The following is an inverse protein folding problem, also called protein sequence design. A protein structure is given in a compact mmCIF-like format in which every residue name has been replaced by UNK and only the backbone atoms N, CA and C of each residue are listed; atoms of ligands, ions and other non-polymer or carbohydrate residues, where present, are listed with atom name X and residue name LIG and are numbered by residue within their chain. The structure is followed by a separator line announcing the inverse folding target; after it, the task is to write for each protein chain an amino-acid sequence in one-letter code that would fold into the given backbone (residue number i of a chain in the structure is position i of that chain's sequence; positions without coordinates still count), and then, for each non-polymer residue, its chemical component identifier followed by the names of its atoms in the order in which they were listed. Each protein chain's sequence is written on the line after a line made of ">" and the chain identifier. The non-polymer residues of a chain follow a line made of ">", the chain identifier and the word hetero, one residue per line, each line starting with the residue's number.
data_IF_439110373543
#
_entry.id   IF_439110373543
#
_cell.length_a   1.000
_cell.length_b   1.000
_cell.length_c   1.000
_cell.angle_alpha   90.00
_cell.angle_beta   90.00
_cell.angle_gamma   90.00
#
_symmetry.space_group_name_H-M   'P 1'
#
loop_
_entity.id
_entity.type
_entity.pdbx_description
1 polymer ?
#
# COMPACT_ATOMS: atom_id res chain seq x y z
N UNK A 1 -3.75 -3.78 4.77
CA UNK A 1 -3.86 -2.88 3.56
C UNK A 1 -5.16 -1.03 3.66
N UNK A 2 -6.11 -1.52 4.48
CA UNK A 2 -7.06 -0.68 5.07
C UNK A 2 -6.63 0.76 4.52
N UNK A 3 -5.17 1.46 5.35
CA UNK A 3 -4.65 2.59 5.40
C UNK A 3 -4.20 3.05 3.91
N UNK A 4 -3.96 2.30 3.55
CA UNK A 4 -3.64 2.58 1.76
C UNK A 4 -4.42 2.84 0.69
N UNK A 5 -5.32 2.21 1.21
CA UNK A 5 -6.57 2.58 -0.12
C UNK A 5 -7.28 3.95 0.53
N UNK A 6 -7.21 3.79 2.00
CA UNK A 6 -6.89 5.71 2.22
C UNK A 6 -6.57 6.20 1.86
N UNK A 7 -5.36 6.36 1.72
CA UNK A 7 -4.03 7.05 1.24
C UNK A 7 -4.46 7.12 -0.15
N UNK A 8 -4.58 6.19 -0.79
CA UNK A 8 -5.29 5.92 -2.31
C UNK A 8 -6.25 6.97 -2.94
N UNK A 9 -7.23 7.26 -1.87
CA UNK A 9 -8.43 8.19 -2.32
C UNK A 9 -8.22 9.41 -2.01
N UNK A 10 -7.08 9.64 -1.35
CA UNK A 10 -6.90 11.15 -1.11
C UNK A 10 -6.38 12.27 -2.32
N UNK A 11 -7.07 13.53 -2.51
CA UNK A 11 -6.19 14.41 -3.59
C UNK A 11 -4.38 14.30 -3.65
N UNK A 12 -4.00 14.54 -4.35
CA UNK A 12 -2.56 14.02 -4.86
C UNK A 12 -2.07 15.67 -4.12
N UNK A 13 -2.58 16.41 -3.56
CA UNK A 13 -2.09 17.30 -2.68
C UNK A 13 -1.93 17.25 -1.58
N UNK A 14 -2.57 15.92 -0.98
CA UNK A 14 -2.30 15.27 0.33
C UNK A 14 -0.76 14.35 0.66
N UNK A 15 -0.48 15.77 1.95
CA UNK A 15 0.75 15.01 2.31
C UNK A 15 1.29 13.79 1.99
N UNK A 16 0.41 12.77 2.75
CA UNK A 16 0.44 11.18 2.95
C UNK A 16 0.39 10.70 1.31
N UNK A 17 -0.27 11.17 0.43
CA UNK A 17 -0.34 10.64 -0.88
C UNK A 17 1.00 11.66 -1.46
N UNK A 18 1.14 11.87 -1.46
CA UNK A 18 3.04 12.85 -1.87
C UNK A 18 4.24 11.74 -1.40
N UNK A 19 3.90 11.63 0.24
CA UNK A 19 5.18 10.63 0.71
C UNK A 19 5.16 9.64 0.25
N UNK A 20 3.73 8.59 0.06
CA UNK A 20 3.43 7.28 -0.59
C UNK A 20 4.44 7.53 -1.97
N UNK A 21 4.32 8.12 -2.62
CA UNK A 21 4.80 8.16 -4.03
C UNK A 21 6.46 8.52 -4.03
N UNK A 22 6.50 9.15 -2.84
CA UNK A 22 8.39 9.81 -2.54
C UNK A 22 9.11 8.86 -2.67
N UNK A 23 9.95 8.69 -3.64
CA UNK A 23 11.37 7.56 -3.86
C UNK A 23 12.80 8.72 -3.19
N UNK A 24 13.38 8.68 -2.04
CA UNK A 24 14.35 9.18 -1.79
C UNK A 24 15.33 8.28 -2.59
N UNK A 25 16.30 9.41 -3.18
CA UNK A 25 17.34 9.49 -3.24
C UNK A 25 18.34 9.43 -2.37
N UNK A 26 19.03 8.21 -2.87
CA UNK A 26 20.29 8.36 -1.96
C UNK A 26 20.76 6.72 -1.11
N UNK A 27 21.80 6.46 -0.48
CA UNK A 27 21.80 4.98 0.45
C UNK A 27 21.58 5.50 2.20
N UNK A 28 20.92 4.42 2.10
CA UNK A 28 20.72 4.37 3.28
C UNK A 28 21.42 4.28 4.22
N UNK A 29 22.00 4.82 5.72
CA UNK A 29 22.96 4.78 6.69
C UNK A 29 22.58 2.59 7.21
N UNK A 30 23.73 2.72 7.81
CA UNK A 30 23.78 1.16 8.08
C UNK A 30 23.29 1.23 9.62
N UNK A 31 22.13 0.14 10.10
CA UNK A 31 21.66 0.03 11.44
C UNK A 31 20.00 0.43 11.06
N UNK A 32 19.66 1.12 10.41
CA UNK A 32 18.02 0.63 9.57
C UNK A 32 17.75 -0.26 9.43
N UNK A 33 16.32 -0.73 9.85
CA UNK A 33 15.54 -1.78 9.50
C UNK A 33 15.43 -1.80 8.04
N UNK A 34 15.91 -2.82 7.71
CA UNK A 34 15.94 -3.14 5.79
C UNK A 34 14.66 -3.22 5.20
N UNK A 35 13.24 -3.72 6.29
CA UNK A 35 11.81 -3.68 5.30
C UNK A 35 11.64 -2.28 6.03
N UNK A 36 10.96 -1.42 4.64
CA UNK A 36 10.09 -0.87 5.01
C UNK A 36 8.56 -0.76 4.90
N UNK A 37 7.70 0.17 5.26
CA UNK A 37 6.36 0.13 4.85
C UNK A 37 6.16 -0.11 3.80
N UNK A 38 6.31 0.77 2.41
CA UNK A 38 6.33 0.29 1.12
C UNK A 38 6.56 -0.62 0.52
N UNK A 39 7.76 -1.99 1.16
CA UNK A 39 8.61 -2.60 0.78
C UNK A 39 7.16 -4.09 1.11
N UNK A 40 6.84 -4.01 2.58
CA UNK A 40 5.74 -4.72 2.80
C UNK A 40 3.95 -4.88 2.24
N UNK A 41 3.86 -3.05 1.53
CA UNK A 41 3.03 -3.30 1.10
C UNK A 41 3.47 -3.81 -0.27
N UNK A 42 3.79 -3.51 -0.85
CA UNK A 42 4.09 -4.30 -2.38
C UNK A 42 4.53 -5.72 -2.30
N UNK A 43 5.02 -6.42 -1.36
CA UNK A 43 4.62 -8.02 -0.92
C UNK A 43 3.06 -8.27 -0.85
N UNK A 44 2.63 -7.27 0.12
CA UNK A 44 1.33 -7.33 0.16
C UNK A 44 0.51 -7.54 -1.30
N UNK A 45 0.76 -6.74 -1.76
CA UNK A 45 0.13 -6.18 -3.24
C UNK A 45 0.19 -7.34 -3.93
N UNK A 46 1.51 -8.09 -4.31
CA UNK A 46 1.99 -9.36 -5.21
C UNK A 46 1.74 -10.84 -4.35
N UNK A 47 0.98 -10.69 -3.35
CA UNK A 47 0.19 -11.80 -2.97
C UNK A 47 -1.19 -11.39 -2.86
N UNK A 48 -1.75 -10.72 -3.08
CA UNK A 48 -2.74 -10.47 -3.90
C UNK A 48 -3.07 -10.18 -5.16
N UNK A 49 -2.04 -10.50 -6.05
CA UNK A 49 -1.60 -10.14 -7.40
C UNK A 49 -2.24 -9.44 -7.93
N UNK A 50 -2.03 -8.34 -7.50
CA UNK A 50 -1.65 -6.53 -8.05
C UNK A 50 -0.97 -6.12 -7.78
N UNK A 51 -1.04 -5.31 -8.70
CA UNK A 51 0.30 -3.68 -9.24
C UNK A 51 -0.01 -2.68 -8.40
N UNK A 52 0.79 -1.86 -8.01
CA UNK A 52 0.38 -0.65 -7.72
C UNK A 52 -0.51 0.33 -8.40
N UNK A 53 -0.72 0.12 -9.59
CA UNK A 53 -1.38 0.67 -10.92
C UNK A 53 -2.54 0.56 -10.63
N UNK A 54 -3.20 -1.13 -10.61
CA UNK A 54 -4.14 -2.05 -10.50
C UNK A 54 -4.49 -1.40 -8.73
N UNK A 55 -3.68 -1.13 -7.97
CA UNK A 55 -4.31 -0.89 -6.30
C UNK A 55 -4.91 0.59 -6.33
N UNK A 56 -3.95 1.15 -7.08
CA UNK A 56 -4.09 2.64 -7.10
C UNK A 56 -5.82 2.87 -7.80
N UNK A 57 -6.11 2.52 -9.34
CA UNK A 57 -7.40 1.81 -9.89
C UNK A 57 -8.60 1.48 -8.55
N UNK A 58 -8.35 0.46 -8.28
CA UNK A 58 -9.08 -0.75 -7.74
C UNK A 58 -9.58 -0.09 -6.09
N UNK A 59 -8.69 1.25 -5.39
CA UNK A 59 -9.22 1.16 -4.65
C UNK A 59 -10.17 2.57 -4.24
N UNK A 60 -10.18 3.11 -5.50
CA UNK A 60 -11.08 4.34 -5.87
C UNK A 60 -12.98 3.50 -5.25
N UNK A 61 -12.88 2.44 -5.65
CA UNK A 61 -14.13 1.92 -5.58
C UNK A 61 -13.69 1.39 -3.33
N UNK A 62 -14.75 1.54 -2.97
CA UNK A 62 -14.56 1.74 -1.42
C UNK A 62 -15.12 -0.27 -0.83
N UNK A 63 -16.14 -0.70 -1.52
CA UNK A 63 -16.40 -1.49 -1.37
C UNK A 63 -15.89 -2.50 -1.93
N UNK A 64 -15.45 -2.67 -2.91
CA UNK A 64 -14.14 -3.35 -3.75
C UNK A 64 -12.67 -3.30 -3.10
N UNK A 65 -12.41 -2.66 -2.80
CA UNK A 65 -11.29 -1.87 -1.58
C UNK A 65 -11.35 -3.24 -0.52
N UNK A 66 -12.17 -2.80 0.18
CA UNK A 66 -12.50 -2.70 1.54
C UNK A 66 -12.76 -4.51 1.48
N UNK A 67 -14.12 -4.82 0.13
CA UNK A 67 -13.86 -6.51 0.14
C UNK A 67 -12.57 -7.43 0.37
N UNK A 68 -11.69 -7.32 -0.65
CA UNK A 68 -10.53 -7.62 -1.50
C UNK A 68 -9.38 -7.99 0.38
N UNK A 69 -9.71 -6.30 1.07
CA UNK A 69 -8.92 -6.58 1.98
C UNK A 69 -9.02 -7.36 3.36
N UNK A 70 -10.38 -7.66 3.49
CA UNK A 70 -10.99 -8.57 3.96
C UNK A 70 -10.36 -9.94 3.88
N UNK A 71 -10.64 -10.88 2.56
CA UNK A 71 -10.01 -11.72 2.15
C UNK A 71 -9.38 -12.12 2.90
N UNK A 72 -8.15 -11.52 2.42
CA UNK A 72 -6.51 -11.76 2.77
C UNK A 72 -6.33 -11.77 4.41
N UNK A 73 -7.65 -11.01 5.18
CA UNK A 73 -7.50 -10.78 6.51
C UNK A 73 -7.96 -12.28 6.89
N UNK A 74 -8.88 -12.46 6.31
CA UNK A 74 -9.42 -13.96 7.04
C UNK A 74 -8.56 -15.33 6.48
N UNK A 75 -7.75 -15.08 5.46
CA UNK A 75 -6.93 -16.38 4.88
C UNK A 75 -5.73 -16.06 5.94
N UNK A 76 -5.68 -15.03 6.93
CA UNK A 76 -4.27 -15.24 7.60
C UNK A 76 -4.53 -15.17 9.39
N UNK A 77 -5.43 -15.33 9.58
CA UNK A 77 -6.33 -15.49 10.47
C UNK A 77 -6.61 -17.02 10.92
N UNK A 78 -6.33 -17.96 10.43
CA UNK A 78 -5.73 -19.42 9.91
C UNK A 78 -4.61 -19.65 10.40
#
# INVERSE_FOLDING_TARGET
>A
LRWLGHVLRMKDTRIPKRALQWTPQGRRKGGRPAVTWRSTITRELIEMGMTWGEARVKAKDRLEWKSKVMTICSTRSE
#
